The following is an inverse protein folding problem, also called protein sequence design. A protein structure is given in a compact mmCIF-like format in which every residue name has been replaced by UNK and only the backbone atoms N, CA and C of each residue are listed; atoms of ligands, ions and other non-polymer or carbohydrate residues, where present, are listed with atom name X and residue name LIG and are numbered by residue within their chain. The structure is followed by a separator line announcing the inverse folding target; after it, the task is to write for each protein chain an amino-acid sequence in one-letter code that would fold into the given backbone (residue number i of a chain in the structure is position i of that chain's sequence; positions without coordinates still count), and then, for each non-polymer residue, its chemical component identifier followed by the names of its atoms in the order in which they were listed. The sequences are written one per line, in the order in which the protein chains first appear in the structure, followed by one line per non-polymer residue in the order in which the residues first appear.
data_IF_703652995016
#
_entry.id   IF_703652995016
#
_cell.length_a   1.000
_cell.length_b   1.000
_cell.length_c   1.000
_cell.angle_alpha   90.00
_cell.angle_beta   90.00
_cell.angle_gamma   90.00
#
_symmetry.space_group_name_H-M   'P 1'
#
loop_
_entity.id
_entity.type
_entity.pdbx_description
1 polymer ?
#
# COMPACT_ATOMS: atom_id res chain seq x y z
N UNK A 1 -20.18 -15.82 -13.57
CA UNK A 1 -18.77 -16.66 -13.36
C UNK A 1 -18.48 -17.72 -14.11
N UNK A 2 -18.33 -17.29 -15.89
CA UNK A 2 -18.75 -17.93 -17.00
C UNK A 2 -17.23 -18.17 -17.59
N UNK A 3 -16.02 -16.83 -17.40
CA UNK A 3 -14.93 -16.67 -18.14
C UNK A 3 -13.95 -16.60 -17.14
N UNK A 4 -14.33 -16.98 -15.67
CA UNK A 4 -12.98 -17.44 -14.44
C UNK A 4 -11.89 -18.14 -15.58
N UNK A 5 -12.05 -19.46 -15.78
CA UNK A 5 -11.19 -20.47 -16.17
C UNK A 5 -10.31 -19.94 -17.28
N UNK A 6 -11.17 -18.97 -18.14
CA UNK A 6 -10.73 -18.39 -19.72
C UNK A 6 -9.23 -17.08 -19.04
N UNK A 7 -9.83 -16.29 -17.79
CA UNK A 7 -9.01 -15.41 -17.40
C UNK A 7 -7.65 -15.90 -16.69
N UNK A 8 -8.22 -16.99 -15.91
CA UNK A 8 -6.94 -17.27 -15.16
C UNK A 8 -5.68 -18.10 -16.14
N UNK A 9 -6.47 -18.69 -17.64
CA UNK A 9 -5.39 -19.48 -18.49
C UNK A 9 -4.25 -17.86 -19.00
N UNK A 10 -5.82 -17.18 -19.77
CA UNK A 10 -4.59 -15.90 -19.96
C UNK A 10 -3.46 -15.34 -19.19
N UNK A 11 -3.90 -15.14 -17.74
CA UNK A 11 -3.51 -14.76 -16.76
C UNK A 11 -1.77 -15.64 -16.83
N UNK A 12 -1.98 -16.96 -16.99
CA UNK A 12 -1.38 -17.30 -16.64
C UNK A 12 0.17 -17.46 -17.83
N UNK A 13 -0.59 -17.47 -19.85
CA UNK A 13 -0.23 -17.38 -20.51
C UNK A 13 1.13 -16.34 -20.60
N UNK A 14 0.40 -15.00 -20.17
CA UNK A 14 0.92 -13.27 -19.94
C UNK A 14 1.99 -13.43 -18.73
N UNK A 15 1.96 -14.02 -17.57
CA UNK A 15 3.00 -14.35 -16.42
C UNK A 15 4.11 -15.02 -17.07
N UNK A 16 3.58 -16.01 -17.71
CA UNK A 16 5.20 -16.83 -18.20
C UNK A 16 5.98 -15.97 -19.79
N UNK A 17 5.38 -15.51 -20.24
CA UNK A 17 5.79 -14.71 -21.33
C UNK A 17 6.72 -13.53 -20.71
N UNK A 18 5.87 -12.64 -19.80
CA UNK A 18 6.52 -11.89 -18.81
C UNK A 18 7.82 -12.29 -18.33
N UNK A 19 7.68 -13.18 -17.08
CA UNK A 19 8.72 -13.82 -17.08
C UNK A 19 9.96 -14.29 -17.98
N UNK A 20 9.56 -14.93 -19.00
CA UNK A 20 10.80 -15.18 -19.67
C UNK A 20 11.58 -13.59 -20.37
N UNK A 21 10.36 -12.51 -20.34
CA UNK A 21 11.06 -11.11 -21.10
C UNK A 21 11.98 -10.61 -19.74
N UNK A 22 11.87 -10.74 -18.57
CA UNK A 22 12.58 -10.17 -17.64
C UNK A 22 13.67 -11.21 -17.25
N UNK A 23 13.69 -12.81 -17.53
CA UNK A 23 14.80 -13.70 -17.94
C UNK A 23 15.64 -13.18 -18.86
N UNK A 24 15.37 -13.10 -19.89
CA UNK A 24 16.55 -12.65 -21.39
C UNK A 24 17.10 -11.06 -20.89
N UNK A 25 16.34 -10.29 -20.67
CA UNK A 25 17.00 -8.77 -20.19
C UNK A 25 17.38 -8.63 -18.88
N UNK A 26 17.74 -9.65 -18.49
CA UNK A 26 18.33 -9.64 -17.04
C UNK A 26 17.70 -8.59 -15.77
N UNK A 27 16.32 -8.80 -15.66
CA UNK A 27 15.19 -7.92 -14.81
C UNK A 27 14.99 -8.91 -13.60
N UNK A 28 14.41 -8.58 -12.26
CA UNK A 28 13.61 -9.04 -11.78
C UNK A 28 11.89 -8.77 -12.33
N UNK A 29 11.42 -10.45 -11.99
CA UNK A 29 9.64 -9.93 -12.26
C UNK A 29 8.83 -9.30 -11.58
N UNK A 30 8.73 -8.41 -11.24
CA UNK A 30 7.62 -7.47 -10.21
C UNK A 30 5.69 -7.43 -10.93
N UNK A 31 4.70 -8.05 -9.99
CA UNK A 31 3.85 -8.32 -10.58
C UNK A 31 2.58 -7.82 -9.41
N UNK A 32 1.67 -6.55 -9.49
CA UNK A 32 0.52 -6.37 -9.19
C UNK A 32 -0.49 -7.36 -9.73
N UNK A 33 -1.53 -7.32 -8.75
CA UNK A 33 -2.65 -8.48 -9.77
C UNK A 33 -3.89 -7.85 -9.21
N UNK A 34 -4.15 -7.25 -8.35
CA UNK A 34 -5.21 -6.11 -7.67
C UNK A 34 -4.44 -4.42 -8.46
N UNK A 35 -5.47 -4.19 -9.29
CA UNK A 35 -5.73 -3.17 -9.76
C UNK A 35 -6.75 -2.28 -9.37
N UNK A 36 -8.26 -2.74 -9.47
CA UNK A 36 -9.32 -2.15 -9.10
C UNK A 36 -9.88 -2.98 -7.99
N UNK A 37 -10.23 -4.26 -7.74
CA UNK A 37 -10.58 -5.02 -6.94
C UNK A 37 -9.79 -5.73 -5.94
N UNK A 38 -9.98 -5.61 -4.73
CA UNK A 38 -9.20 -6.24 -3.80
C UNK A 38 -9.12 -7.85 -3.80
N UNK A 39 -8.47 -8.61 -4.28
CA UNK A 39 -8.94 -10.26 -5.03
C UNK A 39 -7.94 -10.89 -3.45
N UNK A 40 -7.99 -11.80 -2.94
CA UNK A 40 -7.39 -12.69 -2.56
C UNK A 40 -6.67 -13.66 -3.16
N UNK A 41 -5.56 -13.68 -4.01
CA UNK A 41 -5.29 -14.14 -5.14
C UNK A 41 -4.59 -15.24 -4.53
N UNK A 42 -4.32 -15.91 -2.85
CA UNK A 42 -2.90 -16.89 -2.59
C UNK A 42 -4.35 -17.97 -2.28
N UNK A 43 -5.63 -17.31 -1.99
CA UNK A 43 -6.79 -18.50 -2.09
C UNK A 43 -7.65 -18.73 -3.49
N UNK A 44 -7.62 -17.94 -4.15
CA UNK A 44 -8.27 -17.73 -5.30
C UNK A 44 -7.71 -18.58 -6.39
N UNK A 45 -6.32 -18.73 -6.51
CA UNK A 45 -5.77 -19.21 -7.42
C UNK A 45 -4.40 -19.47 -6.80
N UNK A 46 -3.99 -20.15 -6.09
CA UNK A 46 -2.86 -20.65 -4.71
C UNK A 46 -1.55 -21.53 -6.01
N UNK A 47 -2.40 -21.93 -6.68
CA UNK A 47 -0.71 -22.69 -7.65
C UNK A 47 -0.18 -21.38 -8.74
N UNK A 48 -0.96 -20.43 -8.60
CA UNK A 48 0.12 -19.31 -9.24
C UNK A 48 1.35 -18.93 -9.06
N UNK A 49 1.35 -18.66 -7.45
CA UNK A 49 2.67 -18.42 -6.52
C UNK A 49 3.64 -19.53 -6.75
N UNK A 50 3.22 -20.83 -7.08
CA UNK A 50 4.20 -22.02 -6.78
C UNK A 50 4.18 -22.31 -8.14
N UNK A 51 3.85 -21.54 -9.59
CA UNK A 51 4.09 -21.87 -11.01
C UNK A 51 5.54 -20.70 -11.42
N UNK A 52 4.47 -19.71 -10.32
CA UNK A 52 5.49 -18.56 -10.64
C UNK A 52 6.65 -18.00 -9.91
N UNK A 53 7.49 -18.63 -9.26
CA UNK A 53 8.66 -18.49 -8.22
C UNK A 53 9.48 -17.80 -8.20
N UNK A 54 9.82 -17.20 -9.42
CA UNK A 54 10.97 -16.14 -9.40
C UNK A 54 10.21 -14.93 -9.96
N UNK A 55 8.73 -15.10 -10.15
CA UNK A 55 8.05 -13.55 -10.23
C UNK A 55 7.70 -12.88 -8.66
N UNK A 56 8.04 -11.72 -8.32
CA UNK A 56 7.41 -11.01 -7.10
C UNK A 56 6.42 -10.49 -7.02
N UNK A 57 4.98 -11.09 -6.51
CA UNK A 57 3.84 -10.61 -6.40
C UNK A 57 3.98 -9.29 -5.18
N UNK A 58 3.21 -8.36 -5.37
CA UNK A 58 2.40 -7.75 -4.31
C UNK A 58 0.90 -6.75 -4.53
N UNK A 59 0.58 -6.47 -3.37
CA UNK A 59 -0.48 -5.90 -3.55
C UNK A 59 -1.20 -5.30 -2.46
N UNK A 60 -2.03 -4.46 -2.93
CA UNK A 60 -2.84 -3.89 -1.76
C UNK A 60 -4.06 -4.49 -0.95
N UNK A 61 -4.44 -4.29 0.02
CA UNK A 61 -5.62 -4.91 0.43
C UNK A 61 -6.10 -4.48 1.69
N UNK A 62 -7.02 -4.77 1.49
CA UNK A 62 -8.39 -4.04 3.01
C UNK A 62 -8.57 -5.22 4.24
N UNK A 63 -8.62 -6.38 3.62
CA UNK A 63 -8.76 -7.42 4.82
C UNK A 63 -7.42 -7.34 5.36
N UNK A 64 -7.77 -7.47 7.04
CA UNK A 64 -6.71 -7.43 7.97
C UNK A 64 -5.72 -8.50 7.81
N UNK A 65 -4.71 -8.16 8.25
CA UNK A 65 -3.62 -9.48 8.32
C UNK A 65 -3.88 -10.80 8.96
N UNK A 66 -4.59 -10.68 10.07
CA UNK A 66 -5.05 -12.32 10.24
C UNK A 66 -6.05 -12.88 9.71
N UNK A 67 -7.06 -12.32 8.81
CA UNK A 67 -7.27 -12.44 7.49
C UNK A 67 -6.76 -13.16 6.73
N UNK A 68 -5.46 -12.61 6.15
CA UNK A 68 -4.43 -13.00 5.51
C UNK A 68 -3.25 -13.52 5.75
N UNK A 69 -3.28 -14.38 6.67
CA UNK A 69 -1.75 -14.89 7.78
C UNK A 69 -1.35 -15.37 6.87
N UNK A 70 -1.50 -16.57 6.20
CA UNK A 70 -0.59 -17.51 5.53
C UNK A 70 -0.46 -16.30 3.81
N UNK A 71 0.67 -16.22 3.81
CA UNK A 71 0.97 -15.80 2.38
C UNK A 71 2.36 -16.60 1.65
N UNK A 72 2.19 -16.93 0.09
CA UNK A 72 3.39 -17.33 -0.61
C UNK A 72 4.63 -16.78 -0.02
N UNK A 73 5.20 -17.49 -0.26
CA UNK A 73 7.08 -16.92 -0.20
C UNK A 73 7.60 -15.42 -1.13
N UNK A 74 6.84 -15.50 -2.04
CA UNK A 74 6.80 -14.57 -3.39
C UNK A 74 5.68 -13.51 -3.08
N UNK A 75 5.05 -13.43 -1.97
CA UNK A 75 4.07 -12.33 -2.53
C UNK A 75 3.93 -11.58 -0.94
N UNK A 76 3.68 -10.16 -1.14
CA UNK A 76 3.81 -9.22 -0.49
C UNK A 76 2.40 -8.66 -0.46
N UNK A 77 1.94 -7.68 1.12
CA UNK A 77 0.73 -7.13 0.95
C UNK A 77 1.22 -5.82 1.49
N UNK A 78 0.68 -4.89 1.06
CA UNK A 78 0.13 -3.59 1.73
C UNK A 78 -1.03 -3.34 2.16
N UNK A 79 -1.14 -2.98 3.98
CA UNK A 79 -2.71 -2.89 4.13
C UNK A 79 -3.60 -1.36 3.67
N UNK A 80 -4.35 -1.14 3.19
CA UNK A 80 -4.94 -0.07 3.08
C UNK A 80 -5.60 0.57 4.13
N UNK A 81 -5.37 2.04 4.80
CA UNK A 81 -6.17 3.06 5.68
C UNK A 81 -7.79 2.74 5.09
N UNK A 82 -8.78 2.93 5.93
CA UNK A 82 -9.90 3.16 5.63
C UNK A 82 -10.70 3.93 6.81
N UNK A 83 -11.57 4.76 6.65
CA UNK A 83 -12.32 5.58 7.57
C UNK A 83 -12.97 4.74 8.82
N UNK A 84 -12.81 3.45 8.39
CA UNK A 84 -13.49 1.87 9.06
C UNK A 84 -12.10 1.31 9.52
N UNK A 85 -11.06 1.72 9.48
CA UNK A 85 -9.78 0.76 10.06
C UNK A 85 -9.77 1.22 11.50
N UNK A 86 -10.30 0.09 12.23
CA UNK A 86 -10.15 -0.32 13.82
C UNK A 86 -8.51 -0.30 14.46
N UNK A 87 -8.16 0.47 15.25
CA UNK A 87 -7.01 -0.04 16.01
C UNK A 87 -6.45 -1.64 15.67
N UNK A 88 -6.88 -2.20 15.79
CA UNK A 88 -6.71 -3.86 16.00
C UNK A 88 -6.31 -4.28 14.33
N UNK A 89 -7.00 -3.72 13.54
CA UNK A 89 -6.46 -3.90 11.93
C UNK A 89 -5.21 -3.54 12.10
N UNK A 90 -5.01 -2.25 12.56
CA UNK A 90 -3.23 -1.69 12.42
C UNK A 90 -2.16 -2.19 13.06
N UNK A 91 -2.64 -3.03 14.32
CA UNK A 91 -2.46 -3.66 15.33
C UNK A 91 -1.88 -5.28 14.98
N UNK A 92 -2.59 -6.18 13.77
CA UNK A 92 -2.32 -7.17 13.57
C UNK A 92 -1.26 -6.99 12.26
N UNK A 93 -1.96 -5.82 11.57
CA UNK A 93 -0.74 -5.68 10.34
C UNK A 93 0.14 -5.27 10.62
N UNK A 94 0.85 -4.85 11.98
CA UNK A 94 2.25 -4.09 12.11
C UNK A 94 3.17 -5.40 12.76
N UNK A 95 2.16 -5.94 13.59
CA UNK A 95 2.46 -7.34 14.28
C UNK A 95 3.44 -8.53 13.22
N UNK A 96 2.22 -8.30 12.17
CA UNK A 96 2.73 -9.13 11.23
C UNK A 96 4.45 -8.78 9.89
N UNK A 97 4.73 -7.78 10.66
CA UNK A 97 5.53 -6.92 9.62
C UNK A 97 5.04 -6.46 8.45
N UNK A 98 3.67 -6.01 8.56
CA UNK A 98 3.24 -5.36 6.53
C UNK A 98 3.26 -4.50 6.98
N UNK A 99 3.34 -3.31 5.78
CA UNK A 99 3.37 -1.89 5.73
C UNK A 99 1.52 -1.65 5.60
N UNK A 100 1.13 -0.54 6.27
CA UNK A 100 0.33 0.43 6.18
C UNK A 100 0.21 1.31 5.18
N UNK A 101 -0.60 1.52 4.27
CA UNK A 101 -0.58 2.54 3.41
C UNK A 101 -1.98 3.53 3.85
N UNK A 102 -1.09 5.23 3.91
CA UNK A 102 -2.25 5.88 4.54
C UNK A 102 -2.29 6.91 3.87
N UNK A 103 -3.12 7.94 3.25
CA UNK A 103 -2.84 8.88 2.20
C UNK A 103 -3.18 10.06 3.30
N UNK A 104 -2.57 10.99 2.83
CA UNK A 104 -2.62 12.41 3.27
C UNK A 104 -3.02 13.35 2.47
N UNK A 105 -3.59 14.78 3.17
CA UNK A 105 -3.74 16.17 2.35
C UNK A 105 -2.57 16.66 2.05
N UNK A 106 -1.63 16.29 1.90
CA UNK A 106 -0.05 16.47 1.28
C UNK A 106 -0.35 17.55 -0.33
N UNK A 107 0.25 18.18 -0.48
CA UNK A 107 -0.21 18.50 -1.70
C UNK A 107 0.98 17.83 -3.23
N UNK A 108 0.00 17.62 -4.14
CA UNK A 108 0.69 17.01 -5.18
C UNK A 108 0.80 17.49 -6.45
N UNK A 109 1.93 18.01 -6.91
CA UNK A 109 1.92 18.78 -8.17
C UNK A 109 3.24 17.80 -8.88
N UNK A 110 2.80 16.86 -9.74
CA UNK A 110 4.30 16.10 -10.54
C UNK A 110 4.50 16.53 -11.54
N UNK A 111 3.41 17.23 -12.12
CA UNK A 111 3.97 18.12 -13.23
C UNK A 111 4.70 19.14 -13.64
N UNK A 112 4.77 19.48 -12.10
CA UNK A 112 5.85 21.15 -11.53
C UNK A 112 7.24 20.59 -11.49
N UNK A 113 7.51 19.25 -10.87
CA UNK A 113 8.01 18.45 -9.83
C UNK A 113 8.21 18.88 -8.80
N UNK A 114 6.92 19.63 -8.19
CA UNK A 114 6.27 19.83 -6.60
C UNK A 114 5.72 19.41 -5.68
N UNK A 115 5.84 19.25 -4.08
CA UNK A 115 5.24 17.96 -3.68
C UNK A 115 5.51 18.50 -2.36
N UNK A 116 4.45 18.59 -1.37
CA UNK A 116 3.73 18.55 0.04
C UNK A 116 4.92 17.86 0.43
N UNK A 117 5.00 18.23 2.32
CA UNK A 117 5.58 17.53 2.68
C UNK A 117 4.97 16.31 3.34
N UNK A 118 5.58 15.35 3.78
CA UNK A 118 4.61 13.76 4.54
C UNK A 118 4.45 13.72 5.93
N UNK A 119 4.17 13.62 6.68
CA UNK A 119 4.56 13.03 8.04
C UNK A 119 5.37 12.19 8.31
N UNK A 120 6.89 12.53 9.23
CA UNK A 120 7.85 11.46 9.47
C UNK A 120 7.27 10.41 10.53
N UNK A 121 6.06 10.58 10.88
CA UNK A 121 5.59 9.13 11.94
C UNK A 121 4.63 9.39 11.64
N UNK A 122 3.45 8.52 11.78
CA UNK A 122 2.63 8.36 12.47
C UNK A 122 2.40 7.44 13.73
N UNK A 123 1.45 8.13 14.66
CA UNK A 123 1.02 7.05 15.73
C UNK A 123 -0.55 7.10 15.98
N UNK A 124 -0.83 5.45 15.70
CA UNK A 124 -2.31 5.30 16.09
C UNK A 124 -2.36 4.81 17.29
N UNK A 125 -3.92 5.20 17.69
CA UNK A 125 -3.93 5.61 18.91
C UNK A 125 -5.50 5.08 19.27
N UNK A 126 -5.68 3.87 19.76
CA UNK A 126 -7.04 3.15 20.49
C UNK A 126 -7.70 4.21 21.36
N UNK A 127 -9.03 4.58 20.42
CA UNK A 127 -9.72 5.44 21.48
C UNK A 127 -10.52 4.80 22.72
N UNK A 128 -10.75 3.45 22.60
CA UNK A 128 -11.10 2.71 23.92
C UNK A 128 -10.08 2.74 25.16
N UNK A 129 -9.03 2.22 24.61
CA UNK A 129 -7.72 1.41 25.47
C UNK A 129 -6.48 2.72 25.91
N UNK A 130 -6.72 3.95 25.14
CA UNK A 130 -5.09 4.47 25.00
C UNK A 130 -4.16 3.79 24.22
N UNK A 131 -3.98 2.63 23.54
CA UNK A 131 -2.86 2.36 23.73
C UNK A 131 -2.46 2.58 21.80
N UNK A 132 -1.21 2.53 22.25
CA UNK A 132 -0.40 3.45 20.82
C UNK A 132 0.49 2.35 20.16
N UNK A 133 0.17 2.79 18.04
CA UNK A 133 1.58 1.96 17.69
C UNK A 133 1.91 3.18 16.86
N UNK A 134 3.35 3.49 17.02
CA UNK A 134 4.15 4.49 15.84
C UNK A 134 4.94 3.58 15.20
N UNK A 135 4.77 4.08 13.88
CA UNK A 135 5.54 3.84 12.60
C UNK A 135 5.96 4.84 11.97
N UNK A 136 7.01 4.74 11.10
CA UNK A 136 8.01 5.73 10.13
C UNK A 136 6.80 6.18 9.18
N UNK A 137 6.97 7.11 8.97
CA UNK A 137 6.42 7.07 7.04
C UNK A 137 7.60 7.07 6.03
N UNK A 138 7.47 6.23 4.32
CA UNK A 138 7.76 6.12 3.25
C UNK A 138 7.06 7.05 2.26
N UNK A 139 7.68 7.33 1.57
CA UNK A 139 6.91 7.85 0.57
C UNK A 139 6.78 7.05 -0.88
N UNK A 140 5.42 6.53 -0.93
CA UNK A 140 4.56 5.71 -1.61
C UNK A 140 4.80 5.68 -2.73
N UNK A 141 5.01 7.25 -3.66
CA UNK A 141 4.73 8.39 -4.74
C UNK A 141 5.87 7.93 -5.48
N UNK A 142 6.90 7.61 -4.55
CA UNK A 142 8.36 7.47 -5.31
C UNK A 142 8.01 6.32 -6.56
N UNK A 143 7.38 5.59 -6.02
CA UNK A 143 7.49 3.96 -6.82
C UNK A 143 6.68 3.11 -7.40
N UNK A 144 5.99 2.62 -7.55
CA UNK A 144 4.97 1.42 -7.44
C UNK A 144 5.11 0.37 -6.62
N UNK A 145 6.69 0.16 -6.51
CA UNK A 145 6.73 -1.49 -5.63
C UNK A 145 6.50 -0.82 -4.51
N UNK A 146 5.93 -2.42 -3.83
CA UNK A 146 5.90 -2.22 -2.19
C UNK A 146 6.84 -3.90 -1.86
N UNK A 147 8.04 -3.72 -2.14
CA UNK A 147 8.94 -4.82 -1.47
C UNK A 147 9.59 -4.44 -0.13
N UNK A 148 10.01 -5.45 0.70
CA UNK A 148 10.43 -5.38 1.91
C UNK A 148 11.81 -4.72 1.87
N UNK A 149 12.31 -5.04 0.75
CA UNK A 149 14.20 -4.13 0.59
C UNK A 149 13.90 -2.92 0.17
N UNK A 150 12.43 -2.57 -0.30
CA UNK A 150 12.55 -1.26 -0.85
C UNK A 150 12.09 -0.23 0.21
N UNK A 151 10.59 -0.47 1.01
CA UNK A 151 10.10 0.10 1.88
C UNK A 151 10.36 0.09 3.75
N UNK A 152 11.15 -1.30 3.42
CA UNK A 152 11.04 -2.18 5.15
C UNK A 152 9.77 -2.77 5.32
N UNK A 153 9.66 -2.95 6.61
CA UNK A 153 8.31 -3.59 7.17
C UNK A 153 8.11 -2.94 8.50
N UNK A 154 6.42 -2.87 8.84
CA UNK A 154 5.60 -2.78 9.58
C UNK A 154 5.91 -0.86 9.33
N UNK A 155 6.07 -0.41 8.39
CA UNK A 155 6.03 1.08 8.03
C UNK A 155 4.73 1.58 7.83
N UNK A 156 4.55 2.80 7.81
CA UNK A 156 3.49 3.57 6.98
C UNK A 156 3.50 3.84 5.18
N UNK A 157 3.26 3.45 4.25
CA UNK A 157 3.56 4.08 3.28
C UNK A 157 2.77 5.46 2.57
N UNK A 158 2.90 6.08 3.12
CA UNK A 158 2.30 7.57 2.69
C UNK A 158 2.02 8.04 1.03
N UNK A 159 1.20 8.31 1.25
CA UNK A 159 0.35 8.97 -0.29
C UNK A 159 0.28 10.28 -0.05
N UNK A 160 0.47 11.03 -1.27
CA UNK A 160 0.09 12.82 -1.37
C UNK A 160 -1.74 12.42 -1.56
N UNK A 161 -2.11 13.76 -1.35
CA UNK A 161 -3.50 14.04 -1.92
C UNK A 161 -3.48 14.25 -3.55
N UNK A 162 -3.86 13.37 -4.40
CA UNK A 162 -3.29 13.50 -5.95
C UNK A 162 -4.68 14.51 -6.48
N UNK A 163 -6.23 14.80 -5.94
CA UNK A 163 -7.31 15.47 -6.42
C UNK A 163 -7.25 16.55 -6.07
N UNK A 164 -7.86 17.33 -6.86
CA UNK A 164 -8.12 18.98 -6.37
C UNK A 164 -8.85 19.27 -5.31
N UNK A 165 -8.33 20.71 -4.66
CA UNK A 165 -8.75 21.05 -3.14
C UNK A 165 -10.13 20.60 -2.48
N UNK A 166 -11.15 20.37 -2.82
CA UNK A 166 -12.61 20.17 -2.52
C UNK A 166 -12.71 18.84 -2.06
N UNK A 167 -12.46 17.99 -2.94
CA UNK A 167 -12.18 16.53 -3.08
C UNK A 167 -11.52 15.93 -2.03
N UNK A 168 -9.95 16.68 -2.19
CA UNK A 168 -8.88 16.03 -0.78
C UNK A 168 -9.73 17.24 0.52
N UNK A 169 -10.24 17.92 0.89
CA UNK A 169 -10.78 18.23 2.32
C UNK A 169 -12.27 17.23 2.48
N UNK A 170 -13.15 17.08 1.01
CA UNK A 170 -13.63 15.78 1.66
C UNK A 170 -13.30 14.88 2.36
N UNK A 171 -12.52 14.19 1.34
CA UNK A 171 -11.52 13.10 1.90
C UNK A 171 -10.73 12.94 3.50
N UNK A 172 -10.55 13.94 4.07
CA UNK A 172 -10.22 14.64 5.18
C UNK A 172 -11.17 14.43 6.58
N UNK A 173 -12.38 15.23 6.28
CA UNK A 173 -13.58 15.12 6.45
C UNK A 173 -14.14 13.87 6.64
N UNK A 174 -14.43 12.81 5.75
CA UNK A 174 -14.81 11.55 5.83
C UNK A 174 -13.83 11.01 6.64
N UNK A 175 -13.01 10.75 6.92
CA UNK A 175 -11.75 9.82 7.61
C UNK A 175 -10.49 9.05 6.59
N UNK A 176 -11.13 9.70 5.15
CA UNK A 176 -10.47 8.54 4.37
C UNK A 176 -8.47 9.03 4.43
N UNK A 177 -8.33 9.92 4.01
CA UNK A 177 -7.08 11.16 4.13
C UNK A 177 -6.92 11.37 5.42
N UNK A 178 -5.73 11.09 5.76
CA UNK A 178 -5.12 12.31 7.27
C UNK A 178 -4.29 12.99 7.04
N UNK A 179 -5.45 14.69 7.95
CA UNK A 179 -4.46 15.78 7.77
C UNK A 179 -2.91 15.91 8.31
N UNK A 180 -2.44 16.64 7.70
CA UNK A 180 -0.93 16.99 7.68
C UNK A 180 -0.81 18.41 7.54
N UNK A 181 -0.15 19.37 8.83
CA UNK A 181 -0.55 20.72 8.39
C UNK A 181 0.41 21.18 7.72
N UNK A 182 1.85 20.53 7.91
CA UNK A 182 3.24 21.31 7.13
C UNK A 182 3.11 20.49 5.42
N UNK A 183 2.01 19.71 5.08
CA UNK A 183 1.71 19.06 3.68
C UNK A 183 1.14 19.79 2.59
N UNK A 184 0.84 21.35 2.89
CA UNK A 184 0.13 22.19 2.00
C UNK A 184 1.30 22.95 1.52
N UNK A 185 2.92 22.87 1.95
CA UNK A 185 3.95 24.02 1.35
C UNK A 185 4.33 23.05 0.61
N UNK A 186 4.38 23.44 -1.50
CA UNK A 186 5.45 22.75 -2.42
C UNK A 186 6.77 23.04 -2.23
N UNK A 187 7.21 21.80 -2.39
CA UNK A 187 8.74 21.74 -1.98
C UNK A 187 9.41 21.27 -3.52
N UNK A 188 10.42 21.19 -3.97
CA UNK A 188 11.34 20.46 -4.89
C UNK A 188 11.65 18.82 -4.97
N UNK A 189 11.36 18.22 -3.31
CA UNK A 189 11.50 17.39 -3.01
C UNK A 189 10.50 17.26 -1.85
N UNK A 190 10.03 15.87 -1.83
CA UNK A 190 9.12 15.31 -0.56
C UNK A 190 10.00 15.38 0.70
N UNK A 191 9.32 16.10 1.63
CA UNK A 191 10.34 15.54 2.90
C UNK A 191 9.31 15.38 4.10
N UNK A 192 9.64 14.44 5.32
CA UNK A 192 9.16 14.22 6.16
C UNK A 192 9.33 15.02 7.13
N UNK A 193 8.14 15.19 7.72
CA UNK A 193 8.70 16.27 9.03
C UNK A 193 7.37 15.80 10.20
N UNK A 194 7.24 16.20 11.10
CA UNK A 194 6.31 16.41 12.13
C UNK A 194 5.68 14.96 12.69
N UNK A 195 4.66 14.61 13.14
CA UNK A 195 4.21 13.32 13.19
C UNK A 195 2.58 14.01 13.64
N UNK A 196 1.48 12.57 12.82
CA UNK A 196 0.23 12.57 12.70
C UNK A 196 0.08 11.86 13.76
N UNK A 197 -0.75 11.98 14.65
CA UNK A 197 -1.56 10.94 15.29
C UNK A 197 -3.10 10.73 14.96
N UNK A 198 -3.93 9.47 14.82
CA UNK A 198 -4.55 8.96 14.18
C UNK A 198 -5.59 8.34 15.40
N UNK A 199 -6.49 8.64 15.44
CA UNK A 199 -7.22 8.02 16.66
C UNK A 199 -8.48 6.93 15.82
N UNK A 200 -8.36 5.50 16.42
CA UNK A 200 -8.63 4.37 14.97
C UNK A 200 -9.50 3.32 16.69
#
# INVERSE_FOLDING_TARGET
MEFRALFLRKLREELANFERLCIRTGRVPAVRLNVSTDIPWERVAPGLFAEFRRIRFYDYSAYSADNRAVLPANYQLCHSWKETTAFAYVESTIRAGRNIVVPFDSAYAPARGLFGALPAEVVFVCRETGRSIRVRVRNGDKHDFRFRETDGAGVCIGLHGKSGRSKVTAAVESGFMRHHAEGAKLRRVTIHVGTVTVEC
#
